data_IF_775881309288
#
_entry.id   IF_775881309288
#
_cell.length_a   1.000
_cell.length_b   1.000
_cell.length_c   1.000
_cell.angle_alpha   90.00
_cell.angle_beta   90.00
_cell.angle_gamma   90.00
#
_symmetry.space_group_name_H-M   'P 1'
#
loop_
_entity.id
_entity.type
_entity.pdbx_description
1 polymer ?
#
# COMPACT_ATOMS: atom_id res chain seq x y z
N UNK A 1 -5.37 -2.50 -11.42
CA UNK A 1 -6.08 -1.95 -10.34
C UNK A 1 -7.86 -2.13 -10.57
N UNK A 2 -8.39 -2.36 -9.65
CA UNK A 2 -9.71 -2.22 -10.27
C UNK A 2 -10.68 -0.91 -10.25
N UNK A 3 -11.43 -0.64 -11.32
CA UNK A 3 -12.00 0.40 -12.23
C UNK A 3 -12.68 1.37 -10.89
N UNK A 4 -12.99 1.14 -9.79
CA UNK A 4 -13.28 1.68 -9.09
C UNK A 4 -12.17 2.38 -8.53
N UNK A 5 -11.44 1.81 -8.14
CA UNK A 5 -9.96 2.61 -8.01
C UNK A 5 -9.57 3.41 -8.57
N UNK A 6 -9.29 3.12 -9.68
CA UNK A 6 -9.15 4.32 -10.74
C UNK A 6 -10.00 4.83 -11.07
N UNK A 7 -11.54 4.87 -11.16
CA UNK A 7 -11.87 6.52 -11.45
C UNK A 7 -12.12 7.18 -9.80
N UNK A 8 -11.52 6.18 -8.88
CA UNK A 8 -11.25 7.53 -8.16
C UNK A 8 -10.14 8.24 -7.80
N UNK A 9 -8.94 7.60 -8.55
CA UNK A 9 -7.67 8.43 -8.72
C UNK A 9 -8.09 9.57 -9.27
N UNK A 10 -8.43 9.06 -10.25
CA UNK A 10 -8.71 10.42 -11.31
C UNK A 10 -9.16 11.46 -11.08
N UNK A 11 -10.58 11.31 -10.01
CA UNK A 11 -11.07 12.19 -9.35
C UNK A 11 -10.74 13.13 -9.06
N UNK A 12 -9.33 13.01 -8.41
CA UNK A 12 -8.44 13.75 -7.41
C UNK A 12 -7.27 15.06 -8.26
N UNK A 13 -7.84 14.82 -9.29
CA UNK A 13 -6.83 16.27 -10.18
C UNK A 13 -6.79 17.03 -9.71
N UNK A 14 -8.05 17.77 -9.09
CA UNK A 14 -8.16 19.07 -8.25
C UNK A 14 -7.16 19.21 -7.13
N UNK A 15 -7.19 18.24 -6.43
CA UNK A 15 -6.19 18.03 -4.81
C UNK A 15 -4.03 17.78 -5.44
N UNK A 16 -4.44 17.16 -6.93
CA UNK A 16 -2.68 17.20 -7.30
C UNK A 16 -2.60 18.47 -7.90
N UNK A 17 -3.48 19.17 -8.06
CA UNK A 17 -3.06 20.36 -8.96
C UNK A 17 -2.52 21.33 -8.23
N UNK A 18 -3.60 21.48 -6.38
CA UNK A 18 -3.28 22.16 -5.06
C UNK A 18 -2.31 21.98 -4.83
N UNK A 19 -1.42 20.96 -4.91
CA UNK A 19 -0.30 20.38 -4.11
C UNK A 19 -0.44 19.88 -3.29
N UNK A 20 -1.93 19.26 -2.39
CA UNK A 20 -2.22 19.06 -1.35
C UNK A 20 -1.81 17.29 -1.07
N UNK A 21 -1.05 16.54 -1.83
CA UNK A 21 -0.95 15.43 -1.70
C UNK A 21 0.46 15.34 -1.84
N UNK A 22 1.10 16.38 -1.60
CA UNK A 22 2.40 16.21 -1.83
C UNK A 22 2.60 16.32 -0.57
N UNK A 23 4.01 15.76 -0.71
CA UNK A 23 4.68 15.00 0.78
C UNK A 23 3.92 13.62 1.82
N UNK A 24 2.74 13.75 1.61
CA UNK A 24 1.66 12.63 2.42
C UNK A 24 2.42 11.43 2.43
N UNK A 25 2.52 10.96 3.42
CA UNK A 25 3.12 9.16 3.58
C UNK A 25 1.94 8.46 2.74
N UNK A 26 1.98 7.55 2.34
CA UNK A 26 1.19 6.69 1.59
C UNK A 26 1.72 5.17 1.76
N UNK A 27 0.98 4.32 1.91
CA UNK A 27 1.12 2.97 1.65
C UNK A 27 0.29 2.03 0.88
N UNK A 28 0.54 0.83 -0.11
CA UNK A 28 -0.50 0.24 -0.66
C UNK A 28 -0.55 -1.18 -0.28
N UNK A 29 -1.87 -1.89 -0.13
CA UNK A 29 -1.62 -3.27 0.12
C UNK A 29 -3.00 -3.63 -1.33
N UNK A 30 -3.00 -4.89 -1.69
CA UNK A 30 -4.05 -5.33 -2.39
C UNK A 30 -4.33 -7.47 -1.86
N UNK A 31 -5.31 -7.63 -3.07
CA UNK A 31 -5.30 -9.34 -3.34
C UNK A 31 -5.40 -9.97 -4.18
N UNK A 32 -5.70 -10.90 -4.86
CA UNK A 32 -5.63 -11.83 -6.42
C UNK A 32 -5.88 -13.04 -5.48
N UNK A 33 -6.04 -13.67 -6.81
CA UNK A 33 -6.68 -15.39 -6.23
C UNK A 33 -5.42 -16.09 -6.27
N UNK A 34 -4.72 -15.92 -7.48
CA UNK A 34 -3.57 -16.53 -7.51
C UNK A 34 -2.48 -16.00 -6.86
N UNK A 35 -1.79 -17.07 -6.25
CA UNK A 35 -0.31 -16.89 -5.60
C UNK A 35 0.74 -15.44 -5.96
N UNK A 36 1.00 -15.78 -7.55
CA UNK A 36 1.37 -14.55 -8.51
C UNK A 36 0.54 -14.11 -9.65
N UNK A 37 -0.22 -14.04 -9.30
CA UNK A 37 -1.94 -13.10 -10.00
C UNK A 37 -1.64 -11.86 -9.99
N UNK A 38 -0.78 -11.15 -10.27
CA UNK A 38 -0.20 -9.50 -9.59
C UNK A 38 -0.15 -9.10 -8.45
N UNK A 39 0.30 -10.00 -7.03
CA UNK A 39 0.33 -9.58 -5.75
C UNK A 39 1.44 -8.92 -6.12
N UNK A 40 2.48 -8.48 -6.24
CA UNK A 40 3.21 -7.52 -6.63
C UNK A 40 3.03 -6.23 -7.50
N UNK A 41 2.78 -6.54 -8.87
CA UNK A 41 2.27 -5.42 -10.05
C UNK A 41 1.27 -4.21 -9.69
N UNK A 42 0.12 -4.94 -9.05
CA UNK A 42 -1.13 -4.15 -8.72
C UNK A 42 -0.33 -3.05 -7.36
N UNK A 43 0.16 -3.77 -6.56
CA UNK A 43 0.75 -2.32 -5.53
C UNK A 43 1.74 -1.56 -6.25
N UNK A 44 2.94 -2.23 -7.18
CA UNK A 44 3.75 -1.25 -8.16
C UNK A 44 2.78 -0.41 -8.70
N UNK A 45 1.49 -0.84 -9.43
CA UNK A 45 0.88 0.43 -9.92
C UNK A 45 0.25 1.60 -9.54
N UNK A 46 -0.53 0.70 -7.89
CA UNK A 46 -0.73 1.94 -7.10
C UNK A 46 0.57 3.07 -6.77
N UNK A 47 1.48 2.54 -6.58
CA UNK A 47 2.68 3.69 -6.37
C UNK A 47 2.82 4.22 -7.38
N UNK A 48 2.63 4.25 -8.65
CA UNK A 48 2.92 5.23 -9.77
C UNK A 48 1.81 6.16 -9.91
N UNK A 49 0.79 6.19 -9.56
CA UNK A 49 0.07 7.49 -9.40
C UNK A 49 0.14 7.97 -8.23
N UNK A 50 0.75 7.27 -6.98
CA UNK A 50 1.22 8.51 -5.79
C UNK A 50 2.63 8.78 -5.73
N UNK A 51 3.37 8.74 -6.72
CA UNK A 51 4.46 9.21 -7.19
C UNK A 51 4.24 10.39 -8.07
N UNK A 52 3.16 10.29 -8.69
CA UNK A 52 2.84 11.62 -9.54
C UNK A 52 1.98 12.77 -8.75
N UNK A 53 1.71 12.36 -7.27
CA UNK A 53 1.27 12.97 -6.45
C UNK A 53 2.58 14.32 -5.34
N UNK A 54 3.59 12.99 -5.50
CA UNK A 54 4.27 13.78 -4.88
C UNK A 54 4.73 13.38 -3.41
N UNK A 55 3.69 12.11 -3.20
CA UNK A 55 3.86 11.27 -2.35
C UNK A 55 4.72 10.32 -1.44
N UNK A 56 4.94 10.73 -0.24
CA UNK A 56 6.21 9.55 0.27
C UNK A 56 5.48 8.20 0.80
N UNK A 57 6.41 7.17 -0.53
CA UNK A 57 6.21 5.93 -0.63
C UNK A 57 6.53 5.10 0.46
N UNK A 58 5.76 4.42 1.53
CA UNK A 58 6.11 3.86 3.16
C UNK A 58 5.96 2.33 2.25
N UNK A 59 6.51 1.32 1.79
CA UNK A 59 6.44 0.37 1.94
C UNK A 59 6.90 -0.62 2.96
N UNK A 60 6.18 -2.05 3.08
CA UNK A 60 7.00 -2.81 4.70
C UNK A 60 8.42 -3.24 4.08
N UNK A 61 8.70 -3.30 3.20
CA UNK A 61 10.18 -3.92 3.27
C UNK A 61 10.15 -5.48 3.84
N UNK A 62 11.49 -5.71 4.40
CA UNK A 62 10.91 -7.09 5.01
C UNK A 62 12.01 -6.35 6.63
N UNK A 63 11.22 -5.28 7.30
CA UNK A 63 11.15 -4.54 8.27
C UNK A 63 10.54 -5.27 9.95
N UNK A 64 10.00 -6.41 9.26
CA UNK A 64 9.15 -7.55 10.34
C UNK A 64 8.54 -8.83 9.94
N UNK A 65 9.51 -9.93 10.81
CA UNK A 65 9.13 -11.44 10.38
C UNK A 65 7.85 -11.75 9.75
N UNK A 66 6.65 -11.25 10.08
CA UNK A 66 5.46 -11.44 9.73
C UNK A 66 5.15 -11.09 8.27
N UNK A 67 5.81 -10.22 7.64
CA UNK A 67 5.85 -10.30 5.94
C UNK A 67 6.05 -11.78 5.63
N UNK A 68 7.09 -12.64 6.16
CA UNK A 68 7.12 -13.35 5.59
C UNK A 68 6.40 -14.58 5.54
N UNK A 69 5.29 -14.58 6.87
CA UNK A 69 4.27 -15.29 6.70
C UNK A 69 3.17 -15.04 6.16
N UNK A 70 3.10 -13.55 5.71
CA UNK A 70 1.94 -13.34 4.98
C UNK A 70 2.55 -13.04 3.36
N UNK A 71 3.69 -14.03 2.64
CA UNK A 71 3.67 -14.45 1.65
C UNK A 71 5.06 -13.83 0.67
N UNK A 72 5.72 -13.02 1.68
CA UNK A 72 7.09 -11.68 1.48
C UNK A 72 6.74 -11.23 0.66
N UNK A 73 5.79 -10.39 0.63
CA UNK A 73 5.75 -9.25 -0.52
C UNK A 73 6.36 -7.75 0.04
N UNK A 74 7.49 -7.08 0.07
CA UNK A 74 8.07 -6.36 0.13
C UNK A 74 7.58 -5.07 -0.40
N UNK A 75 6.82 -4.53 -1.49
CA UNK A 75 5.99 -3.74 -2.08
C UNK A 75 4.93 -2.99 -1.36
N UNK A 76 3.99 -4.24 -0.45
CA UNK A 76 2.88 -4.12 0.16
C UNK A 76 2.37 -5.27 0.62
N UNK A 77 1.65 -5.49 1.97
CA UNK A 77 1.00 -6.75 2.19
C UNK A 77 -0.08 -7.27 0.93
N UNK A 78 -0.04 -8.47 0.78
CA UNK A 78 -1.35 -8.72 -0.42
C UNK A 78 -1.55 -10.14 0.59
N UNK A 79 -3.14 -10.98 -0.42
CA UNK A 79 -3.40 -11.93 0.66
C UNK A 79 -3.99 -12.72 -0.95
N UNK A 80 -3.60 -13.83 -0.86
CA UNK A 80 -4.28 -14.91 -1.67
C UNK A 80 -5.90 -15.10 -0.96
N UNK A 81 -6.66 -15.04 -2.00
CA UNK A 81 -8.30 -15.22 -1.89
C UNK A 81 -8.45 -16.46 -2.31
N UNK A 82 -8.77 -17.49 -1.04
CA UNK A 82 -8.54 -18.81 -2.04
C UNK A 82 -10.75 -18.74 -2.86
N UNK A 83 -10.89 -20.06 -2.79
CA UNK A 83 -11.95 -20.27 -3.79
C UNK A 83 -13.38 -19.66 -3.05
N UNK A 84 -13.14 -20.34 -1.08
CA UNK A 84 -13.92 -20.47 -0.15
C UNK A 84 -14.35 -18.98 0.30
N UNK A 85 -13.46 -17.63 -0.88
CA UNK A 85 -13.54 -16.36 -0.01
C UNK A 85 -12.67 -16.42 0.95
N UNK A 86 -11.97 -17.18 1.86
CA UNK A 86 -10.97 -17.12 2.67
C UNK A 86 -9.56 -16.66 2.27
N UNK A 87 -8.89 -15.59 3.00
CA UNK A 87 -7.80 -15.79 3.12
C UNK A 87 -6.77 -17.01 3.44
N UNK A 88 -5.86 -16.89 2.57
CA UNK A 88 -4.86 -18.33 2.28
C UNK A 88 -3.87 -18.06 3.13
N UNK A 89 -2.95 -16.73 3.31
CA UNK A 89 -2.10 -16.52 4.18
C UNK A 89 -2.54 -15.83 5.24
N UNK A 90 -1.71 -15.85 6.64
CA UNK A 90 -1.52 -14.91 7.61
C UNK A 90 -1.50 -13.65 7.84
N UNK A 91 -2.19 -12.76 7.36
CA UNK A 91 -1.69 -11.40 6.76
C UNK A 91 -2.04 -10.15 7.98
N UNK A 92 -2.27 -10.96 9.29
CA UNK A 92 -3.08 -9.86 10.03
C UNK A 92 -1.86 -9.26 10.80
N UNK A 93 -0.65 -9.87 11.04
CA UNK A 93 0.62 -8.98 11.77
C UNK A 93 0.93 -8.08 10.77
N UNK A 94 1.32 -8.62 9.39
CA UNK A 94 1.92 -7.90 8.49
C UNK A 94 0.72 -6.60 8.01
N UNK A 95 -0.50 -6.86 7.87
CA UNK A 95 -1.53 -5.46 7.51
C UNK A 95 -1.08 -4.62 9.29
N UNK A 96 -1.02 -5.35 10.35
CA UNK A 96 -0.91 -4.17 11.11
C UNK A 96 0.63 -3.25 11.44
N UNK A 97 1.59 -4.14 10.77
CA UNK A 97 2.86 -3.42 10.92
C UNK A 97 3.02 -2.46 9.88
N UNK A 98 2.70 -2.33 8.61
CA UNK A 98 2.79 -1.76 7.61
C UNK A 98 1.77 -0.78 8.02
N UNK A 99 0.46 -0.57 8.53
CA UNK A 99 -0.50 0.23 8.85
C UNK A 99 0.87 1.20 9.78
N UNK A 100 0.95 0.39 10.83
CA UNK A 100 1.81 0.97 12.27
C UNK A 100 2.91 1.90 11.34
N UNK A 101 3.80 1.44 10.62
CA UNK A 101 5.22 1.95 9.94
C UNK A 101 4.46 3.19 9.23
N UNK A 102 3.24 3.37 8.58
CA UNK A 102 3.11 4.49 7.74
C UNK A 102 2.78 5.43 8.45
N UNK A 103 2.26 5.01 9.91
CA UNK A 103 1.33 6.03 10.41
C UNK A 103 2.82 6.67 11.33
N UNK A 104 3.86 6.03 12.06
CA UNK A 104 5.02 6.19 12.35
C UNK A 104 5.99 7.35 11.67
N UNK A 105 5.99 6.72 10.36
CA UNK A 105 6.90 8.00 9.66
C UNK A 105 5.92 8.85 9.08
N UNK A 106 4.72 8.96 9.20
CA UNK A 106 3.85 10.25 9.08
C UNK A 106 4.26 11.12 10.24
N UNK A 107 4.17 10.69 11.80
CA UNK A 107 4.46 11.34 12.64
C UNK A 107 6.08 11.83 12.61
N UNK A 108 6.67 11.22 12.13
CA UNK A 108 7.92 11.70 12.00
C UNK A 108 8.42 13.07 11.04
N UNK A 109 7.08 12.69 10.11
CA UNK A 109 7.62 14.11 9.39
C UNK A 109 6.97 15.10 9.64
N UNK A 110 5.98 15.27 10.26
CA UNK A 110 5.14 16.21 10.98
C UNK A 110 5.82 16.83 12.08
N UNK A 111 6.28 15.81 12.94
CA UNK A 111 7.45 16.46 14.13
C UNK A 111 8.69 17.33 13.54
N UNK A 112 9.26 16.91 12.57
CA UNK A 112 10.23 17.32 11.93
C UNK A 112 10.13 18.56 11.13
N UNK A 113 8.76 18.75 10.94
CA UNK A 113 8.32 20.11 10.09
C UNK A 113 7.59 21.53 11.20
N UNK A 114 8.07 21.03 12.52
CA UNK A 114 7.72 21.99 13.72
C UNK A 114 9.18 22.47 13.99
#
# INVERSE_FOLDING_TARGET
LASQMKQFLDLQGGMWAKGKLMNKVVSAMSSAQNPHGGQEATVKTLYTSMMHWGAIIVAPGYTDPSIFKAGGNPYGTTVTQGPDGKMIEDVRDAVFHQAKRTVEVAQWLKKGRE
#
